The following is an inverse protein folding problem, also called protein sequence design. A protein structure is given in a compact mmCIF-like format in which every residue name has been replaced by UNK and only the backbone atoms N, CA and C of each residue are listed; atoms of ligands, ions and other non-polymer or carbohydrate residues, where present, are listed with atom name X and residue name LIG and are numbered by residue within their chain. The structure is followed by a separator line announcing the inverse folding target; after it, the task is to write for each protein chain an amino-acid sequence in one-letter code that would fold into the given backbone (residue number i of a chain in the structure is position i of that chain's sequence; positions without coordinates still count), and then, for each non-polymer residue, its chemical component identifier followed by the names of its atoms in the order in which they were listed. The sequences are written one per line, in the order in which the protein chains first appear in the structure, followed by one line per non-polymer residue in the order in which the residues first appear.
data_IF_597479040980
#
_entry.id   IF_597479040980
#
_cell.length_a   1.000
_cell.length_b   1.000
_cell.length_c   1.000
_cell.angle_alpha   90.00
_cell.angle_beta   90.00
_cell.angle_gamma   90.00
#
_symmetry.space_group_name_H-M   'P 1'
#
loop_
_entity.id
_entity.type
_entity.pdbx_description
1 polymer ?
#
# COMPACT_ATOMS: atom_id res chain seq x y z
N UNK A 1 -31.13 -17.93 -7.51
CA UNK A 1 -29.89 -18.10 -6.87
C UNK A 1 -28.34 -18.46 -7.56
N UNK A 2 -27.77 -17.62 -7.83
CA UNK A 2 -26.87 -17.53 -8.86
C UNK A 2 -26.00 -19.19 -8.21
N UNK A 3 -25.62 -19.99 -8.95
CA UNK A 3 -25.16 -21.16 -9.18
C UNK A 3 -23.58 -20.82 -9.04
N UNK A 4 -22.87 -21.24 -8.18
CA UNK A 4 -21.34 -20.53 -8.48
C UNK A 4 -20.15 -22.08 -9.22
N UNK A 5 -20.17 -21.77 -10.65
CA UNK A 5 -19.60 -22.56 -11.05
C UNK A 5 -18.23 -22.83 -10.67
N UNK A 6 -17.30 -24.00 -10.88
CA UNK A 6 -15.76 -24.05 -10.78
C UNK A 6 -14.88 -22.91 -11.24
N UNK A 7 -15.54 -22.31 -12.51
CA UNK A 7 -15.10 -21.22 -13.27
C UNK A 7 -15.23 -19.61 -12.59
N UNK A 8 -16.37 -19.44 -12.00
CA UNK A 8 -16.69 -18.42 -11.44
C UNK A 8 -15.88 -18.25 -10.07
N UNK A 9 -15.81 -19.81 -9.48
CA UNK A 9 -15.06 -19.32 -8.07
C UNK A 9 -13.57 -18.67 -8.08
N UNK A 10 -13.12 -19.71 -9.30
CA UNK A 10 -11.41 -19.29 -9.90
C UNK A 10 -11.63 -18.19 -10.77
N UNK A 11 -12.22 -17.34 -11.10
CA UNK A 11 -12.46 -16.02 -11.64
C UNK A 11 -12.61 -15.05 -10.57
N UNK A 12 -13.23 -15.00 -9.29
CA UNK A 12 -13.14 -14.52 -7.73
C UNK A 12 -12.04 -14.45 -7.02
N UNK A 13 -11.54 -15.83 -7.39
CA UNK A 13 -10.31 -16.50 -6.36
C UNK A 13 -8.82 -15.50 -7.25
N UNK A 14 -8.84 -15.02 -8.69
CA UNK A 14 -8.18 -14.07 -9.52
C UNK A 14 -7.98 -12.74 -8.90
N UNK A 15 -9.50 -12.36 -8.96
CA UNK A 15 -9.77 -11.11 -8.80
C UNK A 15 -9.29 -10.52 -7.06
N UNK A 16 -9.74 -11.29 -5.99
CA UNK A 16 -9.60 -11.32 -4.70
C UNK A 16 -7.73 -11.06 -4.84
N UNK A 17 -6.91 -11.63 -4.95
CA UNK A 17 -5.22 -12.05 -5.18
C UNK A 17 -5.24 -10.59 -6.04
N UNK A 18 -5.72 -10.32 -7.06
CA UNK A 18 -5.41 -8.80 -7.56
C UNK A 18 -5.62 -7.54 -6.57
N UNK A 19 -6.34 -7.77 -6.04
CA UNK A 19 -6.94 -6.63 -4.61
C UNK A 19 -5.79 -6.77 -4.36
N UNK A 20 -5.52 -7.85 -3.28
CA UNK A 20 -4.51 -8.01 -1.82
C UNK A 20 -3.16 -7.21 -2.43
N UNK A 21 -3.12 -8.13 -3.90
CA UNK A 21 -1.91 -7.51 -4.80
C UNK A 21 -1.60 -5.77 -4.50
N UNK A 22 -2.82 -5.27 -4.91
CA UNK A 22 -2.83 -3.93 -5.06
C UNK A 22 -2.82 -3.29 -3.63
N UNK A 23 -3.47 -3.56 -2.70
CA UNK A 23 -3.81 -2.82 -1.12
C UNK A 23 -2.22 -3.30 -0.37
N UNK A 24 -1.58 -4.26 -0.41
CA UNK A 24 -0.47 -4.54 -0.20
C UNK A 24 0.65 -3.67 -0.45
N UNK A 25 1.21 -3.09 -2.24
CA UNK A 25 1.97 -2.40 -2.91
C UNK A 25 1.27 -0.84 -2.06
N UNK A 26 0.28 -0.65 -2.22
CA UNK A 26 0.07 0.85 -1.91
C UNK A 26 0.11 0.95 -0.29
N UNK A 27 0.37 0.15 0.25
CA UNK A 27 0.78 -0.10 1.99
C UNK A 27 1.82 0.02 2.09
N UNK A 28 2.87 -0.58 0.88
CA UNK A 28 4.17 -0.57 1.52
C UNK A 28 4.81 0.95 0.42
N UNK A 29 3.74 1.22 -0.64
CA UNK A 29 4.39 2.77 -1.19
C UNK A 29 4.06 4.10 -0.06
N UNK A 30 2.93 3.37 0.90
CA UNK A 30 2.23 4.66 1.68
C UNK A 30 3.55 4.41 3.31
N UNK A 31 4.32 3.54 3.28
CA UNK A 31 5.33 3.38 4.60
C UNK A 31 6.27 4.53 4.13
N UNK A 32 6.75 4.02 2.91
CA UNK A 32 7.89 4.38 2.24
C UNK A 32 7.63 6.26 2.12
N UNK A 33 6.35 6.57 1.81
CA UNK A 33 5.95 8.13 1.99
C UNK A 33 6.32 8.58 3.15
N UNK A 34 5.80 7.82 4.28
CA UNK A 34 5.71 8.00 5.88
C UNK A 34 7.38 8.40 5.78
N UNK A 35 8.22 7.99 5.91
CA UNK A 35 9.21 7.62 6.10
C UNK A 35 9.89 8.79 5.82
N UNK A 36 9.53 9.50 4.63
CA UNK A 36 9.87 10.55 3.81
C UNK A 36 9.63 11.86 4.25
N UNK A 37 8.38 11.49 4.91
CA UNK A 37 7.25 13.04 5.62
C UNK A 37 8.21 12.97 6.96
N UNK A 38 8.01 12.43 7.44
CA UNK A 38 9.24 11.78 8.52
C UNK A 38 10.17 13.04 8.65
N UNK A 39 11.31 12.29 8.14
CA UNK A 39 12.58 13.13 7.50
C UNK A 39 12.57 14.21 7.47
N UNK A 40 11.44 14.69 6.29
CA UNK A 40 10.93 15.93 5.86
C UNK A 40 10.90 17.30 7.53
N UNK A 41 9.58 16.57 7.96
CA UNK A 41 9.21 17.01 8.99
C UNK A 41 10.72 17.69 10.27
N UNK A 42 11.10 16.05 10.55
CA UNK A 42 12.58 16.92 11.66
C UNK A 42 12.96 17.54 11.06
N UNK A 43 13.71 18.13 9.51
CA UNK A 43 14.10 18.96 9.11
C UNK A 43 13.73 20.44 9.45
N UNK A 44 12.65 20.49 8.86
CA UNK A 44 11.68 21.69 9.12
C UNK A 44 11.70 21.80 10.13
N UNK A 45 11.26 21.29 10.76
CA UNK A 45 11.30 21.39 13.03
C UNK A 45 12.77 22.04 13.38
N UNK A 46 13.74 21.19 12.50
CA UNK A 46 14.96 21.97 12.96
C UNK A 46 14.93 23.67 12.29
N UNK A 47 14.89 23.73 11.19
CA UNK A 47 15.05 24.91 10.34
C UNK A 47 14.27 26.17 11.04
N UNK A 48 13.05 26.00 11.42
CA UNK A 48 12.03 26.89 12.24
C UNK A 48 12.79 26.66 13.94
N UNK A 49 12.93 26.21 14.31
CA UNK A 49 13.72 26.61 15.52
C UNK A 49 14.67 27.41 15.58
N UNK A 50 15.14 27.44 14.31
CA UNK A 50 16.75 27.94 14.09
C UNK A 50 16.48 29.79 13.63
N UNK A 51 15.57 30.35 14.37
CA UNK A 51 14.75 31.65 13.06
C UNK A 51 14.72 31.44 11.76
N UNK A 52 13.32 30.46 10.87
CA UNK A 52 13.66 30.75 9.50
C UNK A 52 12.43 31.21 9.01
N UNK A 53 12.61 31.64 8.22
CA UNK A 53 11.55 32.42 7.08
C UNK A 53 10.17 31.78 7.29
N UNK A 54 8.75 32.31 6.73
CA UNK A 54 7.70 31.82 6.90
C UNK A 54 7.16 31.24 6.03
N UNK A 55 8.18 30.80 4.90
CA UNK A 55 7.79 29.64 3.89
C UNK A 55 8.02 27.97 4.77
N UNK A 56 9.17 28.11 5.41
CA UNK A 56 9.64 26.79 6.08
C UNK A 56 8.31 26.50 7.35
N UNK A 57 7.88 27.57 8.03
CA UNK A 57 6.57 26.98 9.00
C UNK A 57 5.43 26.81 8.55
N UNK A 58 5.28 27.60 6.78
CA UNK A 58 4.07 26.80 5.88
C UNK A 58 4.64 25.59 5.44
N UNK A 59 5.79 25.30 5.19
CA UNK A 59 5.57 23.49 4.48
C UNK A 59 5.97 22.79 5.91
N UNK A 60 6.11 22.90 6.93
CA UNK A 60 5.80 22.05 8.15
C UNK A 60 4.85 21.82 8.08
N UNK A 61 3.56 22.97 8.28
CA UNK A 61 2.06 22.69 8.38
C UNK A 61 1.40 22.17 7.43
N UNK A 62 2.08 21.89 6.34
CA UNK A 62 1.62 21.25 5.17
C UNK A 62 2.45 19.56 5.15
N UNK A 63 3.31 19.57 5.27
CA UNK A 63 3.72 18.30 5.94
C UNK A 63 3.30 17.52 6.74
N UNK A 64 2.94 17.90 8.23
CA UNK A 64 1.99 17.73 9.48
C UNK A 64 0.89 17.09 8.82
N UNK A 65 -0.17 17.99 7.71
CA UNK A 65 -1.30 17.60 7.52
C UNK A 65 -1.09 16.53 6.86
N UNK A 66 -0.20 16.30 5.99
CA UNK A 66 0.00 15.26 4.86
C UNK A 66 0.27 13.96 5.28
N UNK A 67 0.96 14.27 6.60
CA UNK A 67 1.54 12.70 7.66
C UNK A 67 0.03 12.37 8.25
N UNK A 68 -0.45 13.22 8.78
CA UNK A 68 -2.07 13.28 9.29
C UNK A 68 -3.42 11.86 8.04
N UNK A 69 -3.16 12.72 7.18
CA UNK A 69 -3.96 12.24 5.96
C UNK A 69 -3.03 10.65 5.65
N UNK A 70 -1.92 10.53 5.90
CA UNK A 70 -1.58 9.61 5.30
C UNK A 70 -1.93 8.33 6.62
N UNK A 71 -1.18 8.63 7.27
CA UNK A 71 -1.76 7.99 8.67
C UNK A 71 -2.64 7.38 8.62
N UNK A 72 -4.08 8.40 9.03
CA UNK A 72 -5.21 7.87 8.67
C UNK A 72 -5.31 7.05 7.42
N UNK A 73 -5.24 7.07 6.01
CA UNK A 73 -5.59 6.56 5.42
C UNK A 73 -5.07 4.88 4.80
N UNK A 74 -3.38 4.82 6.00
CA UNK A 74 -2.40 3.26 6.13
C UNK A 74 -3.53 2.62 6.78
N UNK A 75 -4.00 1.53 5.65
CA UNK A 75 -4.61 0.09 6.29
C UNK A 75 -3.44 -0.26 7.63
N UNK A 76 -3.98 -0.18 9.04
CA UNK A 76 -3.09 -0.68 9.68
C UNK A 76 -2.46 -2.02 9.48
N UNK A 77 -1.72 -2.43 8.85
CA UNK A 77 -0.55 -3.68 8.77
C UNK A 77 0.69 -3.11 9.28
N UNK A 78 0.87 -3.72 10.74
CA UNK A 78 1.57 -4.17 11.36
C UNK A 78 2.59 -4.74 10.77
N UNK A 79 2.73 -5.02 9.24
CA UNK A 79 4.04 -5.97 8.51
C UNK A 79 4.47 -5.00 8.20
N UNK A 80 6.27 -5.31 8.64
CA UNK A 80 7.52 -4.51 7.79
C UNK A 80 7.41 -4.67 6.40
N UNK A 81 8.13 -3.98 5.61
CA UNK A 81 8.00 -3.50 3.93
C UNK A 81 8.27 -5.31 3.59
N UNK A 82 9.27 -5.89 4.39
CA UNK A 82 9.80 -6.95 3.79
C UNK A 82 8.66 -8.50 4.15
N UNK A 83 7.66 -8.27 5.30
CA UNK A 83 6.63 -9.08 5.34
C UNK A 83 5.42 -8.89 4.04
N UNK A 84 5.38 -7.78 3.95
CA UNK A 84 4.42 -6.93 2.86
C UNK A 84 4.81 -7.56 1.17
N UNK A 85 6.17 -7.54 1.03
CA UNK A 85 6.72 -7.97 0.03
C UNK A 85 6.42 -9.26 -0.42
N UNK A 86 6.78 -10.23 0.87
CA UNK A 86 6.52 -11.58 1.16
C UNK A 86 4.97 -11.91 0.44
N UNK A 87 4.04 -11.17 1.57
CA UNK A 87 2.76 -11.51 1.05
C UNK A 87 2.52 -11.03 -0.78
N UNK A 88 3.17 -9.88 -1.18
CA UNK A 88 2.93 -9.90 -2.38
C UNK A 88 3.49 -11.48 -3.57
N UNK A 89 4.43 -11.13 -2.67
CA UNK A 89 5.03 -12.77 -3.70
C UNK A 89 4.30 -13.89 -3.50
N UNK A 90 3.75 -13.75 -2.17
CA UNK A 90 2.88 -15.40 -2.26
C UNK A 90 0.97 -15.21 -3.36
N UNK A 91 0.67 -14.10 -3.32
CA UNK A 91 -0.34 -13.99 -4.09
C UNK A 91 -0.17 -13.28 -5.45
N UNK A 92 1.38 -13.28 -6.06
CA UNK A 92 1.45 -13.25 -7.36
C UNK A 92 1.79 -14.79 -7.64
N UNK A 93 2.19 -15.48 -6.61
CA UNK A 93 2.05 -16.89 -7.53
C UNK A 93 0.81 -17.83 -6.92
N UNK A 94 0.20 -16.97 -6.34
CA UNK A 94 -1.12 -17.66 -6.31
C UNK A 94 -2.40 -17.57 -7.84
N UNK A 95 -2.06 -16.26 -7.82
CA UNK A 95 -2.73 -15.77 -8.94
C UNK A 95 -2.26 -16.18 -10.45
N UNK A 96 -0.66 -16.45 -10.30
CA UNK A 96 -0.62 -17.24 -11.50
C UNK A 96 -1.05 -18.92 -11.46
N UNK A 97 -0.94 -19.04 -10.02
CA UNK A 97 -1.41 -20.99 -10.45
C UNK A 97 -2.89 -20.99 -11.12
N UNK A 98 -3.61 -19.80 -10.09
CA UNK A 98 -5.10 -19.65 -10.86
C UNK A 98 -5.68 -19.94 -11.71
N UNK A 99 -4.67 -18.68 -12.84
CA UNK A 99 -4.93 -18.39 -13.54
C UNK A 99 -4.82 -19.34 -15.15
N UNK A 100 -3.36 -20.00 -14.69
CA UNK A 100 -3.14 -21.23 -15.24
C UNK A 100 -4.38 -22.42 -15.18
N UNK A 101 -4.76 -22.72 -14.33
CA UNK A 101 -6.40 -23.68 -13.79
C UNK A 101 -6.99 -22.61 -14.52
N UNK A 102 -7.58 -21.73 -14.68
CA UNK A 102 -8.78 -21.39 -15.73
C UNK A 102 -8.69 -21.22 -17.13
N UNK A 103 -7.04 -21.69 -17.41
CA UNK A 103 -6.76 -21.34 -18.88
C UNK A 103 -7.11 -22.98 -18.95
N UNK A 104 -6.85 -24.12 -18.63
CA UNK A 104 -7.21 -25.33 -18.84
C UNK A 104 -8.22 -25.58 -18.43
N UNK A 105 -9.35 -25.08 -18.13
CA UNK A 105 -10.97 -25.22 -18.39
C UNK A 105 -11.34 -25.08 -19.49
N UNK A 106 -10.98 -23.51 -19.84
CA UNK A 106 -11.02 -23.12 -22.01
C UNK A 106 -10.75 -23.87 -23.00
N UNK A 107 -9.47 -24.91 -22.77
CA UNK A 107 -8.78 -25.32 -23.57
C UNK A 107 -9.22 -26.56 -23.56
#
# INVERSE_FOLDING_TARGET
MDEWTEKKLIEALIEKHDRLIQEYSDSMESQKRLSILREKKDQLEYWVDEEAEDKYKKELIDTQKELETLEENLIATDLRPSELKSRIDEHVSAKKYWTQKLQQQDG
#
